data_IF_879835498190
#
_entry.id   IF_879835498190
#
_cell.length_a   1.000
_cell.length_b   1.000
_cell.length_c   1.000
_cell.angle_alpha   90.00
_cell.angle_beta   90.00
_cell.angle_gamma   90.00
#
_symmetry.space_group_name_H-M   'P 1'
#
loop_
_entity.id
_entity.type
_entity.pdbx_description
1 polymer ?
#
# COMPACT_ATOMS: atom_id res chain seq x y z
N UNK A 1 -29.69 -9.01 -4.20
CA UNK A 1 -28.71 -7.96 -4.36
C UNK A 1 -29.02 -6.88 -4.74
N UNK A 2 -29.86 -6.64 -5.37
CA UNK A 2 -30.07 -5.05 -6.30
C UNK A 2 -31.45 -4.49 -4.85
N UNK A 3 -32.25 -5.16 -4.39
CA UNK A 3 -33.19 -4.61 -3.80
C UNK A 3 -33.08 -3.86 -2.29
N UNK A 4 -31.27 -3.69 -1.73
CA UNK A 4 -30.52 -3.34 -1.03
C UNK A 4 -30.01 -2.05 -1.11
N UNK A 5 -29.91 -1.71 -2.34
CA UNK A 5 -29.38 -0.83 -2.44
C UNK A 5 -30.10 0.70 -2.93
N UNK A 6 -31.84 0.47 -2.53
CA UNK A 6 -32.68 1.19 -2.61
C UNK A 6 -32.66 2.06 -1.23
N UNK A 7 -32.12 3.64 -1.33
CA UNK A 7 -32.62 4.42 -0.13
C UNK A 7 -31.61 4.55 0.55
N UNK A 8 -30.78 4.56 0.46
CA UNK A 8 -28.97 4.89 1.59
C UNK A 8 -28.55 6.21 1.39
N UNK A 9 -28.98 7.48 2.29
CA UNK A 9 -28.06 8.55 2.37
C UNK A 9 -26.89 8.40 2.64
N UNK A 10 -26.19 9.04 1.22
CA UNK A 10 -24.19 9.59 1.44
C UNK A 10 -24.28 10.74 2.43
N UNK A 11 -24.10 9.98 3.41
CA UNK A 11 -23.23 10.93 4.74
C UNK A 11 -22.32 12.03 4.28
N UNK A 12 -22.75 13.17 4.21
CA UNK A 12 -21.72 14.56 4.29
C UNK A 12 -20.85 14.09 5.73
N UNK A 13 -19.79 13.42 5.88
CA UNK A 13 -18.96 13.26 7.15
C UNK A 13 -18.04 14.20 6.89
N UNK A 14 -17.47 15.31 7.79
CA UNK A 14 -16.59 16.62 7.41
C UNK A 14 -15.68 16.16 7.99
N UNK A 15 -14.09 15.45 7.50
CA UNK A 15 -13.07 15.64 7.80
C UNK A 15 -12.51 17.41 8.91
N UNK A 16 -12.37 17.77 9.66
CA UNK A 16 -12.21 19.28 9.69
C UNK A 16 -10.74 19.55 8.53
N UNK A 17 -11.54 20.85 7.63
CA UNK A 17 -10.54 21.12 7.14
C UNK A 17 -11.25 20.89 5.32
N UNK A 18 -12.18 20.06 5.34
CA UNK A 18 -12.71 19.36 3.32
C UNK A 18 -13.89 19.87 3.16
N UNK A 19 -13.93 20.60 2.07
CA UNK A 19 -15.26 20.18 1.89
C UNK A 19 -16.14 19.76 1.54
N UNK A 20 -17.38 19.89 1.68
CA UNK A 20 -18.84 19.29 1.53
C UNK A 20 -19.24 18.38 0.44
N UNK A 21 -18.10 18.75 -1.09
CA UNK A 21 -18.96 18.37 -2.15
C UNK A 21 -18.90 17.26 -2.47
N UNK A 22 -17.88 15.87 -2.15
CA UNK A 22 -17.61 14.79 -2.81
C UNK A 22 -17.90 13.88 -1.92
N UNK A 23 -18.82 12.99 -2.47
CA UNK A 23 -18.65 11.51 -1.06
C UNK A 23 -17.61 10.83 -1.33
N UNK A 24 -16.79 11.07 0.17
CA UNK A 24 -15.86 10.61 0.59
C UNK A 24 -15.47 8.78 -0.05
N UNK A 25 -14.77 8.59 -0.85
CA UNK A 25 -14.54 7.71 -1.52
C UNK A 25 -12.69 7.67 -1.27
N UNK A 26 -12.11 7.43 -0.02
CA UNK A 26 -10.73 8.46 -0.55
C UNK A 26 -9.48 7.14 -0.47
N UNK A 27 -8.84 7.20 -1.09
CA UNK A 27 -7.65 6.30 -0.91
C UNK A 27 -6.48 6.94 -0.09
N UNK A 28 -5.76 6.39 0.67
CA UNK A 28 -4.66 6.34 1.73
C UNK A 28 -3.28 5.50 1.42
N UNK A 29 -2.40 6.59 1.12
CA UNK A 29 -1.39 5.76 0.30
C UNK A 29 -0.46 5.73 1.63
N UNK A 30 0.50 4.05 1.77
CA UNK A 30 1.09 3.78 3.07
C UNK A 30 2.37 4.21 2.58
N UNK A 31 2.52 4.95 3.52
CA UNK A 31 4.44 5.25 3.19
C UNK A 31 4.77 5.36 4.30
N UNK A 32 6.36 4.80 3.89
CA UNK A 32 7.50 3.96 4.58
C UNK A 32 8.29 5.05 4.04
N UNK A 33 8.30 6.64 4.04
CA UNK A 33 10.03 7.23 3.99
C UNK A 33 9.98 6.51 2.09
N UNK A 34 8.53 6.85 1.01
CA UNK A 34 9.03 6.38 0.39
C UNK A 34 9.32 7.46 -1.28
N UNK A 35 9.87 7.96 -1.07
CA UNK A 35 10.58 9.53 -2.30
C UNK A 35 11.77 8.10 -3.16
N UNK A 36 12.11 9.41 -3.81
CA UNK A 36 12.69 9.34 -5.23
C UNK A 36 13.87 9.85 -5.33
N UNK A 37 14.93 10.07 -5.87
CA UNK A 37 15.66 11.52 -6.62
C UNK A 37 15.35 11.50 -7.93
N UNK A 38 15.73 12.96 -7.93
CA UNK A 38 15.48 13.76 -9.08
C UNK A 38 16.04 14.68 -9.67
N UNK A 39 17.25 15.08 -10.28
CA UNK A 39 16.88 14.18 -11.75
C UNK A 39 16.54 12.82 -11.80
N UNK A 40 15.82 11.95 -12.57
CA UNK A 40 16.20 10.78 -12.85
C UNK A 40 17.26 10.65 -13.16
N UNK A 41 18.27 9.57 -13.31
CA UNK A 41 19.84 8.93 -13.72
C UNK A 41 19.39 7.61 -13.86
N UNK A 42 20.12 7.17 -14.88
CA UNK A 42 20.35 5.32 -15.16
C UNK A 42 21.43 5.26 -14.30
N UNK A 43 22.51 5.91 -13.78
CA UNK A 43 23.80 5.32 -12.96
C UNK A 43 22.99 5.44 -11.48
N UNK A 44 22.84 4.06 -11.05
CA UNK A 44 22.70 3.92 -8.99
C UNK A 44 23.67 4.60 -8.22
N UNK A 45 24.35 5.01 -9.17
CA UNK A 45 25.68 5.70 -7.37
C UNK A 45 25.18 7.43 -7.79
N UNK A 46 25.38 7.52 -9.00
CA UNK A 46 24.78 8.85 -8.97
C UNK A 46 23.21 9.50 -8.89
N UNK A 47 22.98 8.50 -8.78
CA UNK A 47 21.00 8.78 -8.62
C UNK A 47 20.55 9.09 -7.51
N UNK A 48 21.57 8.36 -6.04
CA UNK A 48 21.70 8.88 -5.20
C UNK A 48 22.02 10.61 -4.45
N UNK A 49 22.81 11.34 -5.49
CA UNK A 49 23.00 12.61 -5.53
C UNK A 49 21.84 13.44 -5.73
N UNK A 50 20.93 12.95 -6.26
CA UNK A 50 19.55 13.69 -6.51
C UNK A 50 19.25 14.38 -5.60
N UNK A 51 18.14 15.37 -5.50
CA UNK A 51 17.39 15.46 -4.69
C UNK A 51 16.17 14.38 -4.17
N UNK A 52 15.93 14.54 -3.00
CA UNK A 52 15.12 13.16 -2.52
C UNK A 52 13.57 13.89 -2.26
N UNK A 53 12.69 13.23 -3.16
CA UNK A 53 11.43 13.73 -3.86
C UNK A 53 10.46 12.58 -3.82
N UNK A 54 8.67 13.10 -2.81
CA UNK A 54 8.29 12.33 -2.89
C UNK A 54 6.72 12.51 -4.05
N UNK A 55 6.03 11.40 -3.58
CA UNK A 55 5.14 11.36 -5.29
C UNK A 55 4.31 12.81 -5.42
N UNK A 56 3.87 13.19 -4.23
CA UNK A 56 3.09 14.28 -4.42
C UNK A 56 3.82 15.74 -4.84
N UNK A 57 5.13 15.35 -4.62
CA UNK A 57 5.88 16.89 -4.99
C UNK A 57 6.53 16.52 -7.22
N UNK A 58 6.29 15.49 -7.10
CA UNK A 58 6.75 14.76 -8.47
C UNK A 58 5.10 15.36 -9.44
N UNK A 59 3.96 14.62 -8.82
CA UNK A 59 2.81 14.77 -9.63
C UNK A 59 2.19 16.43 -9.66
N UNK A 60 2.53 17.13 -9.04
CA UNK A 60 2.02 18.52 -8.57
C UNK A 60 0.66 17.88 -8.53
N UNK A 61 -0.16 18.73 -9.20
CA UNK A 61 -1.25 18.92 -9.16
C UNK A 61 -2.26 17.71 -9.29
N UNK A 62 -1.97 16.75 -9.79
CA UNK A 62 -2.47 15.14 -9.75
C UNK A 62 -1.67 14.26 -9.11
N UNK A 63 -1.82 14.62 -7.79
CA UNK A 63 -1.40 13.59 -6.39
C UNK A 63 -2.19 12.10 -6.65
N UNK A 64 -1.72 11.12 -6.85
CA UNK A 64 -2.17 9.98 -6.97
C UNK A 64 -3.09 9.21 -5.76
N UNK A 65 -3.54 10.00 -4.56
CA UNK A 65 -4.09 9.57 -3.45
C UNK A 65 -4.51 10.45 -2.84
N UNK A 66 -5.20 10.77 -1.97
CA UNK A 66 -6.14 11.78 -1.50
C UNK A 66 -5.44 11.83 -0.04
N UNK A 67 -4.82 11.17 0.58
CA UNK A 67 -3.75 11.25 2.12
C UNK A 67 -2.64 9.87 1.93
N UNK A 68 -2.05 10.34 3.21
CA UNK A 68 -0.69 9.33 3.14
C UNK A 68 -0.96 8.66 4.31
N UNK A 69 -0.81 7.20 4.63
CA UNK A 69 -0.95 7.01 6.20
C UNK A 69 0.14 6.80 6.23
N UNK A 70 0.86 7.05 7.83
CA UNK A 70 2.03 6.68 8.29
C UNK A 70 1.91 6.02 9.67
N UNK A 71 2.30 4.83 9.90
CA UNK A 71 2.41 3.97 11.02
C UNK A 71 3.82 4.67 11.98
N UNK A 72 2.94 4.31 13.55
CA UNK A 72 3.33 5.02 14.47
C UNK A 72 4.88 3.94 14.75
N UNK A 73 4.56 2.61 14.47
CA UNK A 73 5.23 1.25 14.44
C UNK A 73 6.90 1.53 14.06
N UNK A 74 6.44 2.07 12.37
CA UNK A 74 7.73 2.82 11.61
C UNK A 74 8.25 3.86 12.14
N UNK A 75 7.77 4.91 13.11
CA UNK A 75 8.52 6.13 13.65
C UNK A 75 9.00 5.74 14.74
N UNK A 76 8.50 4.39 15.68
CA UNK A 76 9.55 4.25 17.20
C UNK A 76 10.10 3.62 16.75
N UNK A 77 9.49 2.05 16.59
CA UNK A 77 10.33 0.98 15.88
C UNK A 77 11.06 0.96 15.18
N UNK A 78 10.81 1.62 14.27
CA UNK A 78 11.92 1.29 12.81
C UNK A 78 13.27 1.65 12.19
N UNK A 79 14.07 1.61 11.98
CA UNK A 79 15.24 1.67 11.45
C UNK A 79 15.07 2.96 10.61
N UNK A 80 14.13 3.43 9.47
CA UNK A 80 13.85 4.34 9.18
C UNK A 80 14.52 5.65 9.40
N UNK A 81 14.30 6.83 8.63
CA UNK A 81 14.68 8.18 8.84
C UNK A 81 13.14 8.94 9.60
N UNK A 82 12.23 8.17 9.32
CA UNK A 82 11.58 8.77 10.24
C UNK A 82 11.59 8.56 11.78
N UNK A 83 12.48 7.29 12.16
CA UNK A 83 12.65 6.96 13.43
C UNK A 83 13.85 7.84 13.56
N UNK A 84 15.10 8.58 12.91
CA UNK A 84 16.39 9.29 13.31
C UNK A 84 15.58 10.43 13.82
N UNK A 85 14.47 10.76 14.10
CA UNK A 85 13.67 11.85 14.32
C UNK A 85 14.01 11.94 16.35
N UNK A 86 13.93 10.99 16.99
CA UNK A 86 13.66 10.59 18.36
C UNK A 86 14.96 11.41 18.90
N UNK A 87 15.94 11.43 18.80
CA UNK A 87 17.33 11.71 18.80
C UNK A 87 17.92 12.87 18.55
N UNK A 88 17.72 13.94 17.45
CA UNK A 88 18.19 15.30 17.45
C UNK A 88 17.25 16.03 18.28
N UNK A 89 17.98 17.01 18.99
CA UNK A 89 17.49 18.24 19.41
C UNK A 89 17.23 19.46 18.35
N UNK A 90 16.90 19.11 17.18
CA UNK A 90 17.01 19.84 16.79
C UNK A 90 14.97 19.92 16.73
N UNK A 91 14.78 21.28 16.50
CA UNK A 91 13.14 21.91 16.25
C UNK A 91 11.74 20.73 15.67
N UNK A 92 11.44 20.34 16.77
CA UNK A 92 10.10 19.66 16.80
C UNK A 92 9.64 20.50 15.88
N UNK A 93 9.75 19.96 14.05
CA UNK A 93 8.93 19.84 13.04
C UNK A 93 8.10 18.97 12.79
N UNK A 94 7.07 19.43 12.53
CA UNK A 94 6.06 18.50 12.48
C UNK A 94 6.11 17.68 10.78
N UNK A 95 5.67 16.18 10.91
CA UNK A 95 5.56 15.22 10.09
C UNK A 95 5.36 15.75 8.13
N UNK A 96 4.17 16.80 8.63
CA UNK A 96 3.97 17.18 7.20
C UNK A 96 4.85 18.10 6.60
N UNK A 97 5.01 19.48 7.49
CA UNK A 97 6.68 19.94 7.41
C UNK A 97 8.13 19.10 6.57
N UNK A 98 8.13 18.38 7.19
CA UNK A 98 9.35 17.20 6.88
C UNK A 98 8.71 16.38 6.13
N UNK A 99 7.73 15.48 5.33
CA UNK A 99 7.09 15.33 4.17
C UNK A 99 6.83 15.91 2.91
N UNK A 100 6.80 17.38 3.39
CA UNK A 100 7.08 18.14 2.55
C UNK A 100 5.19 18.36 1.93
N UNK A 101 4.47 17.75 2.89
CA UNK A 101 2.70 17.21 2.14
C UNK A 101 2.03 18.59 2.03
N UNK A 102 1.41 18.98 1.29
CA UNK A 102 0.94 20.32 1.06
C UNK A 102 -0.52 19.53 1.74
N UNK A 103 -1.34 21.28 2.39
CA UNK A 103 -2.59 21.17 2.89
C UNK A 103 -3.67 20.16 2.07
N UNK A 104 -3.50 19.81 0.74
CA UNK A 104 -5.24 19.58 0.31
C UNK A 104 -4.67 17.66 0.90
N UNK A 105 -3.48 17.32 1.06
CA UNK A 105 -3.61 15.60 1.57
C UNK A 105 -3.50 15.50 2.72
N UNK A 106 -4.58 14.70 2.75
CA UNK A 106 -4.57 13.99 4.37
C UNK A 106 -3.39 13.26 5.13
N UNK A 107 -3.18 13.44 6.62
CA UNK A 107 -2.01 12.94 7.02
C UNK A 107 -3.38 11.60 8.37
N UNK A 108 -2.95 10.77 8.31
CA UNK A 108 -3.12 9.60 8.66
C UNK A 108 -2.77 8.83 9.79
N UNK A 109 -2.40 9.10 10.71
CA UNK A 109 -1.93 7.90 11.76
C UNK A 109 -2.59 6.47 12.67
N UNK A 110 -1.64 5.47 12.03
CA UNK A 110 -1.91 4.21 12.24
C UNK A 110 -0.94 3.98 12.93
N UNK A 111 -1.53 2.36 14.18
CA UNK A 111 -0.46 2.02 14.96
C UNK A 111 0.42 1.06 14.88
N UNK A 112 0.38 0.31 13.54
CA UNK A 112 0.72 -0.37 13.06
C UNK A 112 0.82 -2.04 13.18
N UNK A 113 -0.17 -2.58 13.56
CA UNK A 113 -0.98 -3.32 14.39
C UNK A 113 0.19 -4.88 13.70
N UNK A 114 0.05 -5.09 12.57
CA UNK A 114 0.91 -5.99 11.78
C UNK A 114 2.13 -6.15 12.41
N UNK A 115 2.92 -5.25 12.56
CA UNK A 115 4.40 -5.02 12.77
C UNK A 115 4.43 -6.08 14.56
N UNK A 116 3.77 -5.63 15.35
CA UNK A 116 4.18 -6.40 16.35
C UNK A 116 2.73 -7.32 17.00
N UNK A 117 2.30 -7.74 15.29
CA UNK A 117 1.32 -8.80 15.70
C UNK A 117 1.96 -10.33 16.43
N UNK A 118 3.35 -10.45 16.51
CA UNK A 118 3.52 -11.53 17.53
C UNK A 118 3.56 -11.57 18.99
N UNK A 119 3.92 -9.96 19.30
CA UNK A 119 3.98 -9.60 20.53
C UNK A 119 2.45 -9.74 21.77
N UNK A 120 2.52 -10.05 22.44
CA UNK A 120 1.10 -10.39 23.39
C UNK A 120 0.10 -9.01 23.74
N UNK A 121 1.03 -8.04 23.91
CA UNK A 121 0.23 -6.64 23.98
C UNK A 121 0.84 -5.50 22.76
N UNK A 122 0.03 -4.60 22.82
CA UNK A 122 0.90 -3.27 21.63
C UNK A 122 2.00 -2.91 22.26
N UNK A 123 2.60 -2.71 21.70
CA UNK A 123 3.64 -1.61 22.09
C UNK A 123 3.49 0.25 22.67
N UNK A 124 2.71 0.45 23.00
CA UNK A 124 1.74 1.81 22.70
C UNK A 124 0.60 1.77 23.28
N UNK A 125 0.29 3.09 24.13
CA UNK A 125 -0.56 2.73 25.08
C UNK A 125 -1.41 4.10 23.94
N UNK A 126 -2.70 4.55 24.86
CA UNK A 126 -4.24 4.96 24.25
C UNK A 126 -3.04 6.23 24.11
N UNK A 127 -2.94 6.91 25.22
CA UNK A 127 -2.34 7.79 25.33
C UNK A 127 -0.94 8.06 24.63
N UNK A 128 0.22 7.50 24.73
CA UNK A 128 1.36 7.89 23.78
C UNK A 128 0.96 7.94 22.25
N UNK A 129 -0.16 7.33 22.08
CA UNK A 129 -0.72 6.86 20.37
C UNK A 129 -1.58 8.36 20.39
N UNK A 130 -2.47 8.83 21.12
CA UNK A 130 -3.08 10.10 21.25
C UNK A 130 -1.69 11.32 20.96
N UNK A 131 -1.34 11.31 21.94
CA UNK A 131 -0.09 12.59 21.73
C UNK A 131 0.57 12.93 20.81
N UNK A 132 0.44 11.68 20.16
CA UNK A 132 1.94 11.72 18.98
C UNK A 132 0.73 12.06 17.71
N UNK A 133 0.06 11.65 17.54
CA UNK A 133 -1.41 12.66 16.77
C UNK A 133 -1.20 13.73 16.73
N UNK A 134 -1.18 14.11 17.69
CA UNK A 134 -1.59 15.61 17.87
C UNK A 134 -0.15 16.35 18.42
N UNK A 135 0.81 16.08 18.62
CA UNK A 135 2.39 16.48 18.19
C UNK A 135 2.89 16.39 16.83
N UNK A 136 2.63 15.53 16.02
CA UNK A 136 3.03 16.00 14.93
C UNK A 136 1.69 16.17 13.51
N UNK A 137 0.54 16.51 14.45
CA UNK A 137 -0.18 17.17 13.30
C UNK A 137 -0.75 16.51 12.78
N UNK A 138 -1.11 15.07 13.03
CA UNK A 138 -1.91 14.64 12.09
C UNK A 138 -3.13 14.91 11.81
N UNK A 139 -4.17 14.66 11.22
CA UNK A 139 -5.58 14.89 10.37
C UNK A 139 -6.72 13.82 11.06
N UNK A 140 -5.90 12.95 10.92
CA UNK A 140 -6.48 11.59 11.67
C UNK A 140 -5.68 10.07 12.16
N UNK A 141 -6.56 9.85 13.56
CA UNK A 141 -5.49 9.17 14.31
C UNK A 141 -6.17 8.14 14.82
N UNK A 142 -6.22 6.88 14.47
CA UNK A 142 -6.61 5.39 14.65
C UNK A 142 -6.09 5.26 16.17
N UNK A 143 -7.23 4.45 16.96
CA UNK A 143 -7.23 3.83 18.55
C UNK A 143 -6.05 2.60 18.22
N UNK A 144 -4.79 2.19 19.40
CA UNK A 144 -4.07 1.50 19.38
C UNK A 144 -5.05 -0.25 18.93
N UNK A 145 -5.00 -1.23 18.06
CA UNK A 145 -5.63 -1.53 18.05
C UNK A 145 -4.47 -3.75 18.25
N UNK A 146 -5.17 -4.78 18.38
CA UNK A 146 -4.37 -5.64 18.32
C UNK A 146 -5.12 -6.70 17.33
N UNK A 147 -4.85 -7.04 16.22
CA UNK A 147 -5.28 -7.91 15.70
C UNK A 147 -5.30 -9.46 16.02
N UNK A 148 -6.46 -10.35 16.35
CA UNK A 148 -6.86 -11.08 16.38
C UNK A 148 -6.76 -12.34 15.47
N UNK A 149 -5.75 -12.61 14.62
CA UNK A 149 -5.33 -13.69 13.44
C UNK A 149 -5.54 -15.02 13.96
N UNK A 150 -5.88 -15.86 13.39
CA UNK A 150 -5.69 -17.20 13.81
C UNK A 150 -4.37 -17.95 13.95
N UNK A 151 -3.48 -17.12 13.28
CA UNK A 151 -1.52 -17.84 13.46
C UNK A 151 -0.95 -16.28 13.61
N UNK A 152 0.13 -16.82 14.37
CA UNK A 152 0.99 -15.30 14.37
C UNK A 152 2.54 -16.00 13.77
N UNK A 153 3.20 -15.04 13.43
CA UNK A 153 4.40 -15.31 12.69
C UNK A 153 5.45 -15.38 13.83
N UNK A 154 5.96 -16.98 14.07
CA UNK A 154 7.48 -16.59 14.94
C UNK A 154 8.24 -16.40 14.34
N UNK A 155 8.88 -15.27 15.47
CA UNK A 155 10.41 -14.18 14.83
C UNK A 155 11.57 -15.03 16.16
N UNK A 156 12.63 -14.93 15.48
CA UNK A 156 14.05 -15.08 16.29
C UNK A 156 15.05 -14.19 14.86
N UNK A 157 15.66 -13.47 15.48
CA UNK A 157 16.43 -12.31 14.93
C UNK A 157 15.95 -11.85 13.97
N UNK A 158 14.87 -11.34 13.83
CA UNK A 158 14.06 -10.34 12.87
C UNK A 158 13.79 -11.62 11.84
N UNK A 159 13.83 -12.74 11.78
CA UNK A 159 13.80 -13.99 11.08
C UNK A 159 11.98 -14.70 11.14
N UNK A 160 11.19 -15.01 10.59
CA UNK A 160 10.62 -15.70 10.58
C UNK A 160 10.72 -16.98 10.36
N UNK A 161 10.28 -17.48 11.81
CA UNK A 161 11.01 -19.06 11.62
C UNK A 161 10.00 -20.43 11.62
N UNK A 162 8.71 -19.86 12.12
CA UNK A 162 7.75 -20.54 12.01
C UNK A 162 6.14 -19.97 12.25
N UNK A 163 4.87 -20.61 12.10
CA UNK A 163 3.71 -19.53 12.68
C UNK A 163 3.34 -20.49 14.01
N UNK A 164 2.31 -19.75 14.75
CA UNK A 164 2.07 -20.42 15.71
C UNK A 164 0.54 -19.91 15.58
N UNK A 165 -0.90 -21.49 15.74
CA UNK A 165 -1.95 -20.56 15.92
C UNK A 165 -2.24 -20.04 17.56
N UNK A 166 -2.84 -18.79 17.33
CA UNK A 166 -3.85 -18.58 18.52
C UNK A 166 -4.87 -18.94 18.69
N UNK A 167 -5.65 -19.67 19.72
CA UNK A 167 -6.67 -20.21 20.67
C UNK A 167 -7.89 -19.15 20.36
N UNK A 168 -8.67 -19.61 20.76
CA UNK A 168 -9.97 -18.92 20.80
C UNK A 168 -10.06 -17.57 21.55
N UNK A 169 -9.35 -18.25 22.83
CA UNK A 169 -9.49 -17.37 24.32
C UNK A 169 -8.41 -16.04 23.91
N UNK A 170 -7.33 -16.53 23.68
CA UNK A 170 -6.39 -15.35 23.23
C UNK A 170 -6.57 -14.20 21.62
N UNK A 171 -7.31 -15.08 21.08
CA UNK A 171 -7.82 -13.72 19.83
C UNK A 171 -9.20 -13.03 20.50
N UNK A 172 -10.26 -13.37 21.21
CA UNK A 172 -10.95 -12.66 22.12
C UNK A 172 -10.53 -11.66 23.14
N UNK A 173 -9.09 -12.41 23.39
CA UNK A 173 -8.72 -11.00 24.52
C UNK A 173 -8.06 -10.12 23.57
N UNK A 174 -7.39 -9.96 22.46
CA UNK A 174 -6.84 -9.29 21.94
C UNK A 174 -8.15 -8.45 20.99
N UNK A 175 -9.39 -8.89 20.56
CA UNK A 175 -10.42 -8.28 20.42
C UNK A 175 -11.05 -6.95 21.49
N UNK A 176 -10.96 -7.75 22.70
CA UNK A 176 -11.32 -7.11 23.84
C UNK A 176 -10.58 -5.99 24.24
N UNK A 177 -9.28 -6.10 24.09
CA UNK A 177 -8.07 -5.28 24.47
C UNK A 177 -7.67 -4.03 23.43
N UNK A 178 -8.32 -4.32 22.08
CA UNK A 178 -8.47 -3.70 21.16
C UNK A 178 -9.90 -2.57 21.34
N UNK A 179 -10.47 -3.33 21.80
CA UNK A 179 -12.27 -2.08 22.46
C UNK A 179 -11.72 -1.63 23.59
N UNK A 180 -11.04 -2.12 24.51
CA UNK A 180 -10.89 -0.97 25.86
C UNK A 180 -9.28 -0.38 25.18
N UNK A 181 -8.76 0.37 24.84
CA UNK A 181 -7.81 0.72 24.08
C UNK A 181 -8.47 2.09 23.03
N UNK A 182 -9.59 1.62 22.42
CA UNK A 182 -10.23 2.64 21.88
C UNK A 182 -11.36 3.22 22.60
N UNK A 183 -11.68 2.96 23.82
CA UNK A 183 -12.28 4.11 24.80
C UNK A 183 -11.70 4.64 25.64
N UNK A 184 -10.38 4.22 25.51
CA UNK A 184 -9.79 5.05 26.44
C UNK A 184 -9.19 6.13 25.78
N UNK A 185 -8.96 5.90 24.76
CA UNK A 185 -8.19 6.65 23.18
C UNK A 185 -8.94 8.12 22.74
N UNK A 186 -10.41 7.45 23.07
CA UNK A 186 -11.65 8.78 22.22
C UNK A 186 -11.67 9.05 23.92
N UNK A 187 -11.89 9.03 24.93
CA UNK A 187 -11.81 9.35 26.17
C UNK A 187 -10.19 10.67 26.52
N UNK A 188 -9.64 10.23 26.21
CA UNK A 188 -8.39 10.85 26.18
C UNK A 188 -8.52 12.55 25.28
N UNK A 189 -8.66 11.87 24.14
CA UNK A 189 -8.48 12.73 23.06
C UNK A 189 -9.54 13.88 23.16
N UNK A 190 -11.32 13.36 23.86
CA UNK A 190 -11.87 14.58 24.45
C UNK A 190 -11.40 15.57 25.50
N UNK A 191 -11.03 14.50 26.92
CA UNK A 191 -10.38 15.50 27.64
C UNK A 191 -9.37 16.69 27.22
N UNK A 192 -8.34 16.13 26.77
CA UNK A 192 -7.55 17.45 25.84
C UNK A 192 -7.55 18.28 24.86
N UNK A 193 -8.70 17.61 24.14
CA UNK A 193 -9.46 18.22 23.15
C UNK A 193 -8.32 18.17 21.95
N UNK A 194 -7.64 17.13 21.87
CA UNK A 194 -6.80 17.04 20.84
C UNK A 194 -7.62 17.60 19.28
N UNK A 195 -6.88 18.37 17.84
CA UNK A 195 -7.18 18.74 16.99
C UNK A 195 -7.40 17.50 16.00
N UNK A 196 -6.51 16.16 15.68
CA UNK A 196 -7.40 15.55 15.05
C UNK A 196 -8.42 14.88 15.19
N UNK A 197 -9.01 14.20 13.82
CA UNK A 197 -10.34 13.45 14.64
C UNK A 197 -9.54 11.82 15.02
N UNK A 198 -10.55 11.37 15.96
CA UNK A 198 -9.99 10.31 16.54
C UNK A 198 -11.01 8.93 15.49
N UNK A 199 -10.33 8.13 15.20
CA UNK A 199 -10.80 6.98 14.92
C UNK A 199 -10.73 5.35 15.85
N UNK A 200 -12.07 5.62 15.66
CA UNK A 200 -11.94 4.02 16.49
C UNK A 200 -11.93 2.66 15.52
N UNK A 201 -10.91 1.75 15.79
CA UNK A 201 -10.58 0.59 14.88
C UNK A 201 -10.86 -0.64 15.92
N UNK A 202 -12.14 -1.67 14.64
CA UNK A 202 -12.69 -2.58 15.13
C UNK A 202 -11.85 -3.87 15.00
N UNK A 203 -12.03 -4.52 15.74
CA UNK A 203 -11.21 -6.05 14.85
C UNK A 203 -12.42 -7.05 15.58
N UNK A 204 -12.29 -7.91 14.60
CA UNK A 204 -13.54 -9.28 14.74
C UNK A 204 -12.58 -10.63 14.30
N UNK A 205 -13.82 -11.65 15.20
CA UNK A 205 -13.08 -13.06 14.19
C UNK A 205 -14.03 -13.10 13.35
N UNK A 206 -15.10 -13.03 13.87
CA UNK A 206 -16.36 -13.24 12.59
C UNK A 206 -17.03 -11.79 12.49
N UNK A 207 -18.18 -11.99 11.53
CA UNK A 207 -18.99 -11.50 10.96
C UNK A 207 -20.09 -10.53 12.28
N UNK A 208 -20.00 -11.10 12.96
CA UNK A 208 -20.72 -10.83 14.16
C UNK A 208 -20.40 -10.24 15.11
N UNK A 209 -19.20 -10.57 15.33
CA UNK A 209 -18.25 -9.67 16.37
C UNK A 209 -18.07 -7.99 16.27
N UNK A 210 -17.69 -8.16 14.67
CA UNK A 210 -17.58 -6.56 13.62
C UNK A 210 -18.80 -5.83 14.04
N UNK A 211 -20.18 -6.77 14.29
CA UNK A 211 -21.07 -5.70 14.39
C UNK A 211 -21.29 -5.46 15.54
N UNK A 212 -21.01 -6.43 16.47
CA UNK A 212 -21.36 -6.19 18.02
C UNK A 212 -19.85 -4.64 18.59
N UNK A 213 -19.15 -5.13 18.29
CA UNK A 213 -17.93 -4.00 17.99
C UNK A 213 -18.31 -2.80 18.18
N UNK A 214 -19.17 -2.74 16.23
CA UNK A 214 -19.20 -1.38 15.83
C UNK A 214 -20.67 -0.82 16.58
N UNK A 215 -21.24 -1.02 17.62
CA UNK A 215 -21.86 -1.15 18.41
C UNK A 215 -21.71 -0.24 19.49
N UNK A 216 -20.89 -0.84 20.01
CA UNK A 216 -20.03 -0.67 21.29
C UNK A 216 -19.08 0.88 20.84
N UNK A 217 -19.05 0.93 19.42
CA UNK A 217 -18.27 2.53 19.43
C UNK A 217 -18.91 3.15 19.07
N UNK A 218 -20.41 2.92 18.16
CA UNK A 218 -20.86 4.02 18.31
C UNK A 218 -21.75 4.39 19.62
N UNK A 219 -21.88 3.95 20.66
CA UNK A 219 -22.02 3.78 22.15
C UNK A 219 -21.10 4.47 22.37
N UNK A 220 -19.66 4.67 22.64
CA UNK A 220 -19.10 5.10 23.11
C UNK A 220 -19.11 6.74 22.57
N UNK A 221 -19.41 6.98 21.16
CA UNK A 221 -19.77 7.93 20.76
C UNK A 221 -18.59 8.34 19.38
N UNK A 222 -17.80 7.19 18.88
CA UNK A 222 -17.47 7.54 17.78
C UNK A 222 -18.16 7.55 15.99
N UNK A 223 -17.42 8.66 15.47
CA UNK A 223 -18.56 8.79 14.22
C UNK A 223 -17.47 8.49 13.05
N UNK A 224 -16.25 8.30 13.52
CA UNK A 224 -15.17 7.30 12.39
C UNK A 224 -14.86 5.57 12.64
N UNK A 225 -14.91 5.13 12.24
CA UNK A 225 -14.50 3.89 12.21
C UNK A 225 -13.37 2.86 11.38
N UNK A 226 -12.66 2.33 11.72
CA UNK A 226 -11.70 1.67 10.85
C UNK A 226 -12.09 -0.39 10.87
N UNK A 227 -12.24 -0.35 10.00
CA UNK A 227 -12.08 -2.12 9.89
C UNK A 227 -10.86 -3.10 9.80
N UNK A 228 -10.16 -3.76 10.58
CA UNK A 228 -9.22 -4.05 10.68
C UNK A 228 -9.25 -5.54 10.51
N UNK A 229 -7.73 -6.36 10.52
CA UNK A 229 -7.48 -7.70 10.17
C UNK A 229 -8.36 -8.35 9.26
N UNK A 230 -8.54 -7.92 7.96
CA UNK A 230 -9.06 -8.02 7.16
C UNK A 230 -8.31 -8.77 5.67
N UNK A 231 -6.80 -8.45 6.07
CA UNK A 231 -6.36 -8.79 4.75
C UNK A 231 -6.06 -10.07 4.67
N UNK A 232 -5.75 -10.94 5.68
CA UNK A 232 -5.70 -12.45 5.18
C UNK A 232 -7.16 -13.22 4.90
N UNK A 233 -7.84 -12.29 4.52
CA UNK A 233 -9.09 -13.15 4.47
C UNK A 233 -9.53 -12.74 3.16
N UNK A 234 -10.48 -14.04 2.71
CA UNK A 234 -11.12 -14.22 1.12
C UNK A 234 -12.02 -13.22 0.88
N UNK A 235 -11.95 -12.86 -0.52
CA UNK A 235 -13.16 -11.66 -0.61
C UNK A 235 -14.28 -11.71 -0.30
N UNK A 236 -14.87 -12.98 -0.29
CA UNK A 236 -16.56 -13.15 0.32
C UNK A 236 -16.17 -12.76 1.92
N UNK A 237 -15.32 -13.53 2.42
CA UNK A 237 -15.93 -12.83 3.61
C UNK A 237 -15.16 -11.22 4.23
N UNK A 238 -14.74 -11.01 3.34
CA UNK A 238 -14.44 -9.23 3.49
C UNK A 238 -15.94 -8.77 3.02
N UNK A 239 -16.45 -9.22 2.20
CA UNK A 239 -18.19 -8.37 1.58
C UNK A 239 -18.76 -8.68 2.91
N UNK A 240 -19.07 -10.03 3.05
CA UNK A 240 -19.41 -10.33 3.88
C UNK A 240 -19.85 -9.45 5.30
N UNK A 241 -18.49 -9.42 6.15
CA UNK A 241 -18.56 -8.31 7.37
C UNK A 241 -18.63 -7.22 6.89
N UNK A 242 -18.17 -6.28 5.51
CA UNK A 242 -18.47 -5.25 5.31
C UNK A 242 -20.34 -5.01 5.26
N UNK A 243 -20.60 -6.30 4.40
CA UNK A 243 -22.49 -5.85 4.25
C UNK A 243 -23.20 -5.97 6.03
N UNK A 244 -22.08 -6.96 6.81
CA UNK A 244 -23.35 -7.39 7.95
C UNK A 244 -23.03 -5.99 8.85
N UNK A 245 -21.95 -5.25 8.48
CA UNK A 245 -21.39 -4.02 9.64
C UNK A 245 -22.50 -2.62 9.01
N UNK A 246 -22.59 -2.45 7.85
CA UNK A 246 -24.09 -1.70 7.21
C UNK A 246 -25.12 -2.70 7.64
N UNK A 247 -25.55 -3.16 7.34
CA UNK A 247 -26.16 -4.12 8.20
C UNK A 247 -26.74 -3.43 9.45
N UNK A 248 -25.85 -3.91 10.63
CA UNK A 248 -25.57 -3.10 11.74
C UNK A 248 -25.81 -1.47 11.99
N UNK A 249 -25.13 -0.57 11.12
CA UNK A 249 -25.48 0.62 11.32
C UNK A 249 -27.14 1.39 10.86
N UNK A 250 -27.48 0.48 9.51
CA UNK A 250 -28.72 0.76 9.39
C UNK A 250 -29.86 0.44 10.44
N UNK A 251 -29.73 -0.83 11.24
CA UNK A 251 -30.81 -1.23 12.19
C UNK A 251 -30.32 -0.11 13.19
N UNK A 252 -29.57 0.23 13.75
CA UNK A 252 -29.17 1.69 14.88
C UNK A 252 -29.92 2.68 14.62
N UNK A 253 -29.29 3.48 12.99
CA UNK A 253 -29.47 4.59 12.75
C UNK A 253 -31.08 4.82 12.25
N UNK A 254 -32.02 3.41 12.21
CA UNK A 254 -32.67 4.69 11.91
C UNK A 254 -33.92 5.35 13.21
N UNK A 255 -32.65 6.23 14.22
CA UNK A 255 -32.99 6.79 14.89
C UNK A 255 -32.30 8.16 15.17
N UNK A 256 -31.02 7.19 14.52
CA UNK A 256 -29.78 8.17 14.31
C UNK A 256 -29.27 9.01 12.94
N UNK A 257 -29.52 10.30 12.92
CA UNK A 257 -29.16 10.79 11.67
C UNK A 257 -27.98 10.89 11.42
N UNK A 258 -26.46 10.36 12.23
CA UNK A 258 -25.19 10.54 11.81
C UNK A 258 -24.50 9.68 10.90
N UNK A 259 -24.13 10.10 9.81
CA UNK A 259 -23.11 9.62 8.95
C UNK A 259 -22.02 8.93 9.48
N UNK A 260 -21.85 7.72 9.60
CA UNK A 260 -20.73 7.63 9.95
C UNK A 260 -19.43 6.85 9.02
N UNK A 261 -18.24 7.18 9.44
CA UNK A 261 -17.01 7.41 8.02
C UNK A 261 -16.51 5.62 8.78
N UNK A 262 -16.71 4.87 7.65
CA UNK A 262 -15.92 3.67 7.43
C UNK A 262 -14.51 3.59 6.83
N UNK A 263 -13.94 3.07 7.89
CA UNK A 263 -12.36 2.88 6.64
C UNK A 263 -11.82 1.40 6.77
N UNK A 264 -11.63 1.05 5.64
CA UNK A 264 -11.24 -0.63 5.46
C UNK A 264 -9.45 -0.53 5.86
N UNK A 265 -8.66 -1.30 6.24
CA UNK A 265 -7.49 -1.16 6.62
C UNK A 265 -6.77 -2.20 5.27
N UNK A 266 -5.75 -2.18 5.01
CA UNK A 266 -4.86 -2.77 4.00
C UNK A 266 -5.88 -3.50 3.10
N UNK A 267 -7.13 -2.62 2.80
CA UNK A 267 -7.73 -3.79 1.64
C UNK A 267 -7.81 -2.95 0.06
N UNK A 268 -6.78 -3.63 -0.54
CA UNK A 268 -7.48 -2.89 -2.23
C UNK A 268 -7.39 -4.71 -2.90
N UNK A 269 -8.95 -4.60 -2.96
CA UNK A 269 -9.42 -5.93 -3.96
C UNK A 269 -9.92 -4.77 -5.16
N UNK A 270 -9.81 -4.08 -5.82
CA UNK A 270 -9.65 -4.02 -7.66
C UNK A 270 -11.67 -4.53 -7.61
N UNK A 271 -12.12 -5.91 -7.91
CA UNK A 271 -13.07 -6.05 -8.07
C UNK A 271 -14.10 -5.47 -7.10
N UNK A 272 -13.90 -5.34 -6.02
CA UNK A 272 -14.72 -5.01 -4.76
C UNK A 272 -15.05 -3.63 -4.78
N UNK A 273 -13.84 -3.00 -5.10
CA UNK A 273 -13.90 -1.13 -4.76
C UNK A 273 -15.61 -0.29 -5.23
N UNK A 274 -15.95 -0.75 -6.06
CA UNK A 274 -17.79 -0.59 -6.68
C UNK A 274 -18.35 -0.71 -5.35
N UNK A 275 -18.66 -2.11 -4.96
CA UNK A 275 -19.24 -2.67 -4.44
C UNK A 275 -19.48 -1.85 -2.67
N UNK A 276 -18.00 -2.06 -2.18
CA UNK A 276 -17.37 -1.21 -1.32
C UNK A 276 -17.69 0.31 -1.25
N UNK A 277 -17.78 1.36 -2.02
CA UNK A 277 -18.53 2.59 -2.43
C UNK A 277 -20.20 2.22 -2.33
N UNK A 278 -20.67 1.48 -2.74
CA UNK A 278 -21.97 1.10 -2.84
C UNK A 278 -22.64 0.94 -1.02
N UNK A 279 -21.79 0.15 -0.59
CA UNK A 279 -22.10 -0.15 0.75
C UNK A 279 -21.50 1.18 1.75
N UNK A 280 -21.41 1.93 1.44
CA UNK A 280 -20.76 3.07 1.92
C UNK A 280 -19.56 3.40 2.74
N UNK A 281 -18.75 2.42 2.03
CA UNK A 281 -17.15 2.65 3.12
C UNK A 281 -16.86 3.98 2.59
N UNK A 282 -15.97 4.77 3.12
CA UNK A 282 -15.72 5.99 3.59
C UNK A 282 -14.06 5.97 2.51
N UNK A 283 -13.20 5.25 3.16
CA UNK A 283 -12.01 4.92 2.81
C UNK A 283 -11.21 3.87 2.80
N UNK A 284 -9.98 3.76 2.30
CA UNK A 284 -9.17 2.64 2.79
C UNK A 284 -7.97 2.72 2.10
N UNK A 285 -7.02 1.79 2.83
CA UNK A 285 -5.48 2.03 2.55
C UNK A 285 -4.98 0.62 1.80
N UNK A 286 -4.30 0.87 1.01
CA UNK A 286 -3.28 -0.83 0.77
C UNK A 286 -1.98 0.28 -0.15
N UNK A 287 -0.81 -0.81 0.28
CA UNK A 287 0.66 -0.65 -0.33
C UNK A 287 0.25 -1.95 -1.85
N UNK A 288 -0.33 -2.33 -2.13
CA UNK A 288 -0.73 -3.23 -3.02
C UNK A 288 0.60 -3.00 -4.46
N UNK A 289 -0.29 -1.96 -5.06
CA UNK A 289 -0.30 -1.81 -6.24
C UNK A 289 1.19 -1.01 -6.40
N UNK A 290 1.89 -0.42 -5.29
CA UNK A 290 3.10 0.01 -5.18
C UNK A 290 4.28 -1.06 -4.92
N UNK A 291 3.92 -2.00 -3.89
CA UNK A 291 4.79 -2.97 -3.88
C UNK A 291 4.73 -4.10 -4.98
N UNK A 292 3.70 -4.18 -5.40
CA UNK A 292 3.94 -5.50 -6.77
C UNK A 292 5.03 -5.13 -7.81
N UNK A 293 5.50 -3.42 -7.53
CA UNK A 293 6.45 -3.14 -8.60
C UNK A 293 7.95 -4.25 -8.48
N UNK A 294 8.40 -4.58 -7.03
CA UNK A 294 8.90 -5.44 -7.03
C UNK A 294 8.97 -6.98 -6.13
N UNK A 295 7.57 -7.11 -6.36
CA UNK A 295 7.62 -8.39 -5.78
C UNK A 295 8.00 -9.65 -6.77
N UNK A 296 8.34 -10.93 -6.35
CA UNK A 296 8.57 -11.50 -7.46
C UNK A 296 7.25 -12.36 -8.67
N UNK A 297 7.09 -11.62 -9.31
CA UNK A 297 5.96 -11.70 -10.15
C UNK A 297 5.84 -11.43 -11.25
N UNK A 298 4.98 -11.82 -12.57
CA UNK A 298 4.70 -11.05 -13.50
C UNK A 298 4.12 -9.89 -13.82
N UNK A 299 3.94 -9.58 -12.71
CA UNK A 299 2.86 -8.05 -12.58
C UNK A 299 3.49 -7.17 -11.76
N UNK A 300 4.34 -6.55 -12.75
CA UNK A 300 5.52 -5.41 -11.94
C UNK A 300 5.12 -4.29 -12.50
N UNK A 301 4.39 -4.02 -13.66
CA UNK A 301 4.50 -3.13 -14.28
C UNK A 301 3.14 -2.77 -14.98
N UNK A 302 2.27 -1.90 -14.31
CA UNK A 302 0.81 -1.75 -14.83
C UNK A 302 0.49 -0.92 -16.12
N UNK A 303 -0.31 -1.40 -16.83
CA UNK A 303 -0.35 -0.83 -18.50
C UNK A 303 -1.09 0.79 -18.06
N UNK A 304 -1.02 1.51 -18.77
CA UNK A 304 -1.34 2.99 -18.76
C UNK A 304 -2.89 2.82 -18.61
N UNK A 305 -3.45 1.88 -19.03
CA UNK A 305 -5.06 1.55 -19.31
C UNK A 305 -5.27 1.16 -18.23
N UNK A 306 -4.88 0.46 -17.56
CA UNK A 306 -4.77 -0.57 -15.97
C UNK A 306 -5.48 -1.88 -16.55
N UNK A 307 -5.37 -2.04 -17.27
CA UNK A 307 -6.25 -3.52 -17.81
C UNK A 307 -4.88 -4.72 -17.62
N UNK A 308 -3.85 -4.37 -17.75
CA UNK A 308 -2.68 -5.59 -17.97
C UNK A 308 -1.65 -5.07 -17.31
N UNK A 309 -1.09 -6.55 -17.03
CA UNK A 309 0.31 -6.14 -15.99
C UNK A 309 1.27 -6.81 -16.86
N UNK A 310 2.95 -6.01 -17.32
CA UNK A 310 3.89 -6.74 -17.20
C UNK A 310 4.55 -6.76 -16.21
N UNK A 311 5.56 -8.03 -16.23
CA UNK A 311 6.67 -8.46 -16.17
C UNK A 311 8.03 -7.40 -16.23
N UNK A 312 8.86 -7.46 -15.37
CA UNK A 312 9.89 -6.59 -15.64
C UNK A 312 11.16 -7.31 -15.91
N UNK A 313 11.93 -6.27 -16.74
CA UNK A 313 13.10 -6.92 -17.10
C UNK A 313 14.56 -6.70 -16.18
N UNK A 314 14.75 -7.71 -15.61
CA UNK A 314 15.51 -7.93 -14.29
C UNK A 314 16.85 -7.87 -15.28
N UNK A 315 18.13 -6.44 -14.37
CA UNK A 315 19.07 -6.81 -14.34
C UNK A 315 20.40 -6.27 -13.14
N UNK A 316 20.32 -7.53 -12.74
CA UNK A 316 20.73 -7.84 -11.42
C UNK A 316 22.18 -6.74 -11.09
N UNK A 317 22.61 -6.11 -10.39
CA UNK A 317 23.81 -5.32 -9.70
C UNK A 317 24.79 -6.70 -10.31
N UNK A 318 26.40 -6.49 -10.80
CA UNK A 318 26.98 -7.48 -10.22
C UNK A 318 28.15 -7.30 -9.41
N UNK A 319 27.85 -6.07 -8.64
CA UNK A 319 28.67 -6.34 -7.41
C UNK A 319 27.77 -7.05 -6.34
N UNK A 320 26.49 -7.04 -6.40
CA UNK A 320 25.81 -7.86 -5.58
C UNK A 320 26.10 -8.90 -4.75
N UNK A 321 26.35 -9.47 -4.15
CA UNK A 321 26.61 -10.90 -3.41
C UNK A 321 25.92 -11.94 -4.12
N UNK A 322 24.90 -11.90 -4.27
CA UNK A 322 24.09 -13.14 -5.03
C UNK A 322 25.32 -13.47 -6.65
N UNK A 323 24.85 -12.13 -7.24
CA UNK A 323 25.85 -12.01 -8.69
C UNK A 323 27.40 -12.43 -8.62
N UNK A 324 28.07 -11.97 -7.69
CA UNK A 324 29.36 -12.19 -7.17
C UNK A 324 29.90 -13.98 -7.07
N UNK A 325 28.90 -14.42 -6.23
CA UNK A 325 28.61 -15.94 -6.13
C UNK A 325 28.26 -17.12 -7.54
N UNK A 326 27.25 -16.24 -8.17
CA UNK A 326 26.78 -16.75 -9.25
C UNK A 326 28.07 -16.97 -10.55
N UNK A 327 28.70 -15.81 -10.50
CA UNK A 327 29.75 -15.75 -11.18
C UNK A 327 30.76 -16.42 -11.03
N UNK A 328 31.57 -16.60 -9.46
CA UNK A 328 31.99 -17.39 -9.39
C UNK A 328 32.30 -19.26 -9.76
N UNK A 329 30.83 -19.65 -9.54
CA UNK A 329 30.26 -21.00 -9.69
C UNK A 329 30.69 -21.00 -11.36
N UNK A 330 30.41 -19.65 -11.70
CA UNK A 330 30.26 -19.94 -13.67
C UNK A 330 31.52 -19.69 -14.06
N UNK A 331 32.84 -19.74 -13.01
CA UNK A 331 33.86 -19.55 -14.06
C UNK A 331 34.06 -18.15 -14.09
N UNK A 332 33.28 -16.77 -14.21
CA UNK A 332 33.63 -15.62 -14.58
C UNK A 332 34.21 -14.45 -13.65
N UNK A 333 34.77 -14.30 -13.80
CA UNK A 333 35.69 -12.68 -13.00
C UNK A 333 34.38 -11.70 -13.36
N UNK A 334 35.44 -11.09 -12.24
CA UNK A 334 34.35 -9.64 -11.53
C UNK A 334 34.12 -8.92 -12.57
N UNK A 335 35.27 -8.38 -13.82
CA UNK A 335 35.59 -7.88 -15.12
C UNK A 335 34.26 -8.01 -15.88
N UNK A 336 34.18 -9.39 -16.51
CA UNK A 336 33.19 -10.03 -17.10
C UNK A 336 32.08 -9.61 -17.00
N UNK A 337 31.58 -10.43 -15.18
CA UNK A 337 30.41 -10.07 -15.04
C UNK A 337 29.86 -8.29 -15.20
N UNK A 338 30.52 -7.56 -14.98
CA UNK A 338 30.40 -5.98 -14.60
C UNK A 338 30.46 -5.60 -16.30
N UNK A 339 31.45 -6.26 -17.21
CA UNK A 339 30.92 -6.05 -18.73
C UNK A 339 29.79 -6.57 -19.46
N UNK A 340 28.86 -7.70 -19.01
CA UNK A 340 27.79 -8.37 -18.89
C UNK A 340 26.46 -7.18 -18.81
N UNK A 341 26.90 -6.69 -17.49
CA UNK A 341 25.79 -5.66 -16.72
C UNK A 341 25.65 -4.62 -17.79
N UNK A 342 26.79 -3.97 -18.07
CA UNK A 342 26.59 -3.01 -19.13
C UNK A 342 26.19 -3.43 -20.38
N UNK A 343 26.67 -4.84 -21.33
CA UNK A 343 26.13 -4.76 -22.18
C UNK A 343 24.27 -4.73 -22.16
N UNK A 344 23.85 -5.15 -21.30
CA UNK A 344 22.31 -5.42 -20.68
C UNK A 344 21.81 -3.84 -20.50
N UNK A 345 22.23 -2.89 -20.35
CA UNK A 345 22.08 -1.24 -20.08
C UNK A 345 22.19 -0.85 -21.08
N UNK A 346 23.34 -1.36 -22.12
CA UNK A 346 23.56 -0.04 -23.13
C UNK A 346 22.43 -0.54 -24.21
N UNK A 347 22.28 -2.05 -24.58
CA UNK A 347 21.15 -2.47 -25.20
C UNK A 347 19.57 -1.92 -24.76
N UNK A 348 19.63 -1.69 -23.48
CA UNK A 348 18.24 -1.21 -22.82
C UNK A 348 17.90 0.53 -23.68
N UNK A 349 18.85 1.17 -22.85
CA UNK A 349 19.49 2.58 -23.45
C UNK A 349 18.66 2.79 -25.03
N UNK A 350 19.91 1.47 -25.88
CA UNK A 350 19.62 1.93 -27.59
C UNK A 350 18.35 1.51 -27.75
N UNK A 351 17.75 0.40 -27.11
CA UNK A 351 16.23 0.24 -27.57
C UNK A 351 15.17 1.80 -27.23
N UNK A 352 15.71 2.29 -26.11
CA UNK A 352 14.75 3.48 -25.44
C UNK A 352 14.94 4.39 -27.02
N UNK A 353 15.63 4.07 -27.43
CA UNK A 353 16.09 5.48 -28.68
C UNK A 353 15.79 4.79 -29.85
N UNK A 354 15.99 3.34 -30.35
CA UNK A 354 15.49 2.74 -31.33
C UNK A 354 14.38 1.42 -31.38
N UNK A 355 13.32 1.18 -31.51
CA UNK A 355 12.49 -0.16 -31.40
C UNK A 355 13.11 -1.10 -31.71
N UNK A 356 14.14 -1.11 -33.15
CA UNK A 356 14.08 -2.56 -33.78
C UNK A 356 15.71 -2.88 -33.05
N UNK A 357 16.22 -2.31 -31.87
CA UNK A 357 17.00 -2.89 -30.92
C UNK A 357 16.91 -3.96 -29.68
N UNK A 358 15.10 -4.12 -29.82
CA UNK A 358 14.82 -5.27 -29.11
C UNK A 358 15.48 -6.27 -29.04
N UNK A 359 15.78 -6.97 -30.03
CA UNK A 359 16.46 -8.02 -30.16
C UNK A 359 18.32 -8.35 -29.36
N UNK A 360 18.87 -6.86 -29.46
CA UNK A 360 19.90 -6.88 -28.74
C UNK A 360 19.38 -6.66 -27.27
N UNK A 361 18.38 -6.49 -26.42
CA UNK A 361 18.12 -6.37 -25.42
C UNK A 361 17.64 -8.12 -24.84
N UNK A 362 17.13 -8.66 -25.58
CA UNK A 362 16.42 -9.84 -24.93
C UNK A 362 17.51 -10.40 -25.30
N UNK A 363 18.78 -10.80 -26.26
CA UNK A 363 19.91 -11.58 -26.41
C UNK A 363 20.96 -11.12 -24.97
N UNK A 364 21.37 -9.87 -25.09
CA UNK A 364 22.04 -9.34 -23.53
C UNK A 364 21.75 -10.25 -22.15
N UNK A 365 20.03 -10.14 -21.95
CA UNK A 365 19.73 -10.20 -20.96
C UNK A 365 19.54 -12.25 -20.94
N UNK A 366 19.36 -12.54 -21.97
CA UNK A 366 19.60 -14.40 -21.88
C UNK A 366 20.65 -14.67 -21.73
N UNK A 367 21.67 -14.16 -21.66
CA UNK A 367 23.22 -14.25 -21.66
C UNK A 367 23.71 -14.17 -20.17
N UNK A 368 23.18 -12.83 -19.54
CA UNK A 368 23.49 -12.62 -17.64
C UNK A 368 22.21 -13.05 -16.79
N UNK A 369 20.68 -12.81 -17.25
CA UNK A 369 19.88 -13.28 -16.35
C UNK A 369 20.07 -14.45 -15.84
N UNK A 370 20.59 -15.78 -16.53
CA UNK A 370 19.99 -16.78 -16.25
C UNK A 370 21.54 -17.02 -14.80
N UNK A 371 22.46 -16.61 -14.74
CA UNK A 371 23.79 -16.36 -13.77
C UNK A 371 22.60 -16.56 -11.92
N UNK A 372 21.77 -16.03 -11.56
CA UNK A 372 21.32 -16.06 -10.97
C UNK A 372 19.78 -17.46 -10.50
N UNK A 373 19.73 -17.90 -11.43
CA UNK A 373 18.67 -18.79 -11.87
C UNK A 373 19.39 -20.13 -10.99
N UNK A 374 18.13 -20.98 -10.17
CA UNK A 374 18.48 -21.96 -9.88
C UNK A 374 18.43 -22.87 -11.04
N UNK A 375 19.16 -24.02 -11.08
CA UNK A 375 18.73 -24.87 -11.68
C UNK A 375 18.03 -25.24 -11.95
N UNK A 376 17.25 -25.64 -12.90
CA UNK A 376 15.52 -25.78 -13.78
C UNK A 376 15.04 -25.10 -13.96
N UNK A 377 15.05 -23.89 -13.71
CA UNK A 377 13.88 -22.56 -13.61
C UNK A 377 14.13 -22.10 -15.51
N UNK A 378 13.03 -21.68 -16.09
CA UNK A 378 12.97 -21.71 -17.52
C UNK A 378 13.31 -20.52 -17.63
N UNK A 379 14.43 -20.44 -18.66
CA UNK A 379 14.75 -18.96 -18.74
C UNK A 379 14.24 -17.97 -20.39
N UNK A 380 13.79 -18.52 -20.50
CA UNK A 380 13.03 -17.97 -21.93
C UNK A 380 12.46 -16.21 -21.49
N UNK A 381 13.12 -15.79 -21.04
CA UNK A 381 13.41 -13.95 -21.21
C UNK A 381 12.95 -13.47 -22.09
N UNK A 382 12.73 -13.85 -23.76
CA UNK A 382 12.78 -13.20 -24.82
C UNK A 382 11.15 -12.97 -25.11
N UNK A 383 10.60 -14.72 -24.76
CA UNK A 383 9.22 -14.59 -24.72
C UNK A 383 8.45 -13.73 -23.68
N UNK A 384 9.25 -13.77 -22.21
CA UNK A 384 8.52 -13.36 -21.23
C UNK A 384 8.57 -11.63 -21.77
N UNK A 385 9.16 -11.05 -22.13
CA UNK A 385 9.69 -9.74 -22.53
C UNK A 385 8.93 -9.07 -23.97
N UNK A 386 8.89 -10.10 -24.75
CA UNK A 386 8.35 -9.82 -26.26
C UNK A 386 6.95 -9.37 -25.85
N UNK A 387 6.16 -9.36 -25.22
CA UNK A 387 5.32 -8.06 -25.74
C UNK A 387 5.45 -6.99 -24.97
N UNK A 388 6.05 -7.15 -23.61
CA UNK A 388 6.50 -5.55 -23.04
C UNK A 388 7.71 -4.45 -24.16
N UNK A 389 8.47 -5.40 -24.71
CA UNK A 389 9.27 -4.15 -25.75
C UNK A 389 8.32 -4.39 -27.36
N UNK A 390 7.83 -5.01 -27.18
CA UNK A 390 6.78 -4.76 -28.94
C UNK A 390 5.53 -3.34 -28.20
N UNK A 391 5.00 -3.93 -26.74
CA UNK A 391 3.97 -2.61 -26.96
C UNK A 391 4.48 -1.11 -26.09
N UNK A 392 5.19 -1.33 -25.96
CA UNK A 392 6.41 -0.15 -25.07
C UNK A 392 5.48 0.65 -24.38
N UNK A 393 4.81 0.04 -23.30
CA UNK A 393 3.47 0.86 -23.01
C UNK A 393 3.90 2.07 -21.98
N UNK A 394 5.03 2.01 -21.41
CA UNK A 394 6.20 3.18 -20.87
C UNK A 394 6.07 4.52 -21.81
N UNK A 395 6.05 4.62 -23.21
CA UNK A 395 5.99 5.74 -24.42
C UNK A 395 4.17 6.24 -24.15
N UNK A 396 3.25 5.06 -23.94
CA UNK A 396 2.16 5.58 -24.35
C UNK A 396 1.90 6.74 -22.75
N UNK A 397 2.49 5.85 -21.68
CA UNK A 397 1.66 6.44 -20.18
C UNK A 397 2.20 8.22 -20.34
N UNK A 398 1.47 8.78 -19.30
CA UNK A 398 1.32 10.38 -19.44
C UNK A 398 1.43 10.64 -18.07
N UNK A 399 1.93 9.31 -17.12
CA UNK A 399 2.36 9.74 -15.37
C UNK A 399 4.54 10.33 -15.42
N UNK A 400 4.43 11.21 -14.79
CA UNK A 400 5.80 11.53 -14.71
C UNK A 400 6.74 11.16 -14.05
N UNK A 401 6.36 10.13 -13.79
CA UNK A 401 7.51 8.71 -13.32
C UNK A 401 7.58 8.28 -14.58
N UNK A 402 7.15 7.63 -16.26
CA UNK A 402 7.15 7.56 -17.10
C UNK A 402 7.90 8.41 -17.76
N UNK A 403 7.55 9.32 -17.63
CA UNK A 403 8.04 10.76 -18.31
C UNK A 403 9.68 11.26 -18.31
N UNK A 404 9.74 10.56 -16.72
CA UNK A 404 11.09 10.94 -16.30
C UNK A 404 12.13 9.55 -16.93
N UNK A 405 11.85 8.55 -16.18
CA UNK A 405 12.86 7.44 -16.94
C UNK A 405 12.85 6.43 -17.73
N UNK A 406 11.65 6.79 -18.56
CA UNK A 406 11.59 6.31 -20.26
C UNK A 406 11.57 4.81 -19.92
N UNK A 407 11.80 3.91 -20.54
CA UNK A 407 12.35 2.43 -20.65
C UNK A 407 12.45 2.16 -19.46
N UNK A 408 13.22 2.54 -18.47
CA UNK A 408 13.98 2.27 -16.98
C UNK A 408 13.09 2.06 -16.03
N UNK A 409 11.78 2.85 -16.41
CA UNK A 409 10.60 2.52 -15.29
C UNK A 409 10.21 1.04 -14.92
N UNK A 410 10.74 0.49 -16.15
CA UNK A 410 10.51 -1.25 -16.39
C UNK A 410 11.62 -2.33 -16.30
N UNK A 411 12.45 -1.80 -16.33
CA UNK A 411 13.72 -2.40 -15.26
C UNK A 411 13.99 -2.83 -14.01
N UNK A 412 13.86 -3.53 -13.33
CA UNK A 412 13.80 -4.34 -12.18
C UNK A 412 15.36 -4.15 -11.72
N UNK A 413 15.88 -3.16 -11.02
CA UNK A 413 17.04 -2.47 -10.84
C UNK A 413 16.94 -1.74 -9.75
N UNK A 414 17.50 -1.88 -8.45
CA UNK A 414 18.26 -0.50 -7.73
C UNK A 414 16.61 -0.11 -6.97
N UNK A 415 16.94 0.28 -5.64
CA UNK A 415 16.03 1.27 -5.36
C UNK A 415 15.22 2.01 -6.14
N UNK A 416 15.59 3.01 -6.46
CA UNK A 416 15.20 4.41 -7.11
C UNK A 416 14.46 3.80 -8.00
N UNK A 417 14.43 3.16 -9.29
CA UNK A 417 13.56 2.36 -10.22
C UNK A 417 12.65 1.46 -9.93
N UNK A 418 12.78 0.97 -9.31
CA UNK A 418 11.19 0.24 -8.32
C UNK A 418 10.47 1.07 -7.91
N UNK A 419 11.03 2.21 -7.04
CA UNK A 419 10.24 2.97 -6.51
C UNK A 419 9.46 3.53 -7.68
N UNK A 420 9.79 4.52 -8.65
CA UNK A 420 9.45 4.93 -9.74
C UNK A 420 8.59 4.38 -9.90
N UNK A 421 8.46 2.62 -10.33
CA UNK A 421 7.83 2.21 -11.19
C UNK A 421 6.48 1.80 -9.51
N UNK A 422 6.37 2.03 -8.85
CA UNK A 422 5.51 1.55 -7.74
C UNK A 422 4.66 2.62 -7.76
N UNK A 423 5.67 3.68 -7.73
CA UNK A 423 4.56 5.01 -7.82
C UNK A 423 3.63 5.19 -9.24
N UNK A 424 4.08 4.84 -10.27
CA UNK A 424 3.73 4.27 -11.62
C UNK A 424 2.50 3.90 -11.07
N UNK A 425 2.80 2.57 -11.35
CA UNK A 425 0.86 1.58 -10.43
C UNK A 425 0.45 2.37 -10.02
N UNK A 426 0.66 2.96 -8.60
CA UNK A 426 -0.31 3.37 -7.96
C UNK A 426 -0.47 4.81 -8.40
N UNK A 427 -0.07 5.66 -9.30
CA UNK A 427 -0.65 6.81 -9.75
C UNK A 427 -1.50 6.19 -11.19
N UNK A 428 -1.40 4.81 -12.12
CA UNK A 428 -2.32 4.63 -12.82
C UNK A 428 -3.54 3.57 -12.28
N UNK A 429 -3.43 3.19 -11.00
CA UNK A 429 -4.23 2.37 -9.93
C UNK A 429 -5.34 3.87 -9.68
N UNK A 430 -5.04 5.03 -9.22
CA UNK A 430 -5.84 6.39 -8.32
C UNK A 430 -6.68 6.03 -9.96
N UNK A 431 -5.85 7.23 -11.03
CA UNK A 431 -6.31 7.92 -11.66
C UNK A 431 -7.41 7.21 -12.85
N UNK A 432 -7.25 5.77 -13.28
CA UNK A 432 -7.75 4.89 -14.21
C UNK A 432 -8.31 4.13 -13.88
N UNK A 433 -8.17 3.34 -12.55
CA UNK A 433 -8.90 1.82 -12.29
C UNK A 433 -9.94 2.64 -10.94
N UNK A 434 -9.67 3.45 -9.90
CA UNK A 434 -10.52 3.95 -8.91
C UNK A 434 -11.44 5.14 -9.25
N UNK A 435 -10.71 6.07 -10.34
CA UNK A 435 -11.57 6.93 -10.58
C UNK A 435 -11.88 7.38 -11.90
N UNK A 436 -11.18 6.26 -12.85
CA UNK A 436 -11.52 6.24 -13.94
C UNK A 436 -13.12 5.73 -14.36
N UNK A 437 -13.81 6.39 -15.31
CA UNK A 437 -15.02 6.20 -15.90
C UNK A 437 -15.48 4.77 -16.44
N UNK A 438 -16.23 3.75 -15.89
CA UNK A 438 -16.48 2.58 -16.29
C UNK A 438 -15.15 1.44 -16.35
N UNK A 439 -15.25 0.20 -15.13
CA UNK A 439 -15.26 -0.79 -15.70
C UNK A 439 -16.47 -1.27 -16.04
N UNK A 440 -16.91 -1.49 -17.05
CA UNK A 440 -17.75 -2.31 -18.02
C UNK A 440 -18.47 -3.52 -16.75
N UNK A 441 -19.39 -3.82 -16.43
CA UNK A 441 -19.70 -4.60 -15.23
C UNK A 441 -20.11 -6.57 -16.35
N UNK A 442 -20.00 -6.30 -17.25
CA UNK A 442 -20.33 -7.63 -17.57
C UNK A 442 -19.36 -8.52 -17.76
N UNK A 443 -18.24 -8.20 -16.49
CA UNK A 443 -16.84 -9.27 -16.19
C UNK A 443 -17.85 -10.11 -14.94
N UNK A 444 -18.87 -9.99 -14.56
CA UNK A 444 -19.59 -10.58 -12.93
C UNK A 444 -20.48 -11.59 -13.65
N UNK A 445 -20.58 -11.74 -14.96
CA UNK A 445 -21.79 -12.76 -15.29
C UNK A 445 -21.11 -14.08 -16.02
N UNK A 446 -20.07 -13.93 -16.42
CA UNK A 446 -19.58 -15.42 -16.90
C UNK A 446 -19.18 -16.79 -15.95
N UNK A 447 -19.40 -16.43 -14.64
CA UNK A 447 -18.56 -17.77 -13.73
C UNK A 447 -19.93 -18.69 -13.28
N UNK A 448 -20.89 -18.08 -13.81
CA UNK A 448 -22.08 -19.44 -12.94
C UNK A 448 -22.55 -20.26 -13.67
N UNK A 449 -21.55 -20.46 -15.36
CA UNK A 449 -22.36 -21.75 -15.78
C UNK A 449 -21.47 -22.84 -16.03
N UNK A 450 -20.58 -23.02 -15.18
CA UNK A 450 -19.58 -24.00 -15.48
C UNK A 450 -19.43 -24.72 -14.41
N UNK A 451 -20.75 -25.42 -13.77
CA UNK A 451 -21.13 -26.52 -12.90
C UNK A 451 -22.31 -26.31 -13.13
N UNK A 452 -22.47 -27.42 -14.15
CA UNK A 452 -23.68 -28.23 -14.18
C UNK A 452 -22.98 -29.87 -14.40
#
# INVERSE_FOLDING_TARGET
MKQWLQGLPYGNVTIKGHSKEKPPYLYFFPDWDDFIYEPFTPDDEQAIKGTRTYAHEVCGDRIPFDGILLSLSQIFVGKGALHRQKNDNEERVTLRRRLRVPANVLLFGDCGAFSYVSEPIPPFTSERAAEYYDEFSFDIGASVDHIPLPEIPIREDDRIIGKRPLSESERRARMYLTRSNAEEFLRICRERRYRFTPLGVIQGIGKESYVEHLHDYLDMGYEHVALGGLVPRTDNDILDIVCAVRGGLQARTAGYRKNVWIHLFGILRPKLQPLFKELGVSSFDSASYFRKAWLRSDQNYLAPDGGRWYGTIRVPISTSKPMRLAAAMAGLSQNELAKMERCCLDAIEACDKHPSARTLVTDTIDRYGPLLNRKGEDNHFAEKHALLLEDRPWEKCSCPFCRSAGIHVVVFRGASRNKRRGLHNTWIFYHKVLHGSSVPTSALEKKQDDRS
#
